data_IF_961480156128
#
_entry.id   IF_961480156128
#
_cell.length_a   1.000
_cell.length_b   1.000
_cell.length_c   1.000
_cell.angle_alpha   90.00
_cell.angle_beta   90.00
_cell.angle_gamma   90.00
#
_symmetry.space_group_name_H-M   'P 1'
#
loop_
_entity.id
_entity.type
_entity.pdbx_description
1 polymer ?
#
# COMPACT_ATOMS: atom_id res chain seq x y z
N UNK A 1 10.29 -1.94 -3.00
CA UNK A 1 10.60 -2.30 -1.47
C UNK A 1 10.21 -3.51 -0.92
N UNK A 2 9.27 -4.22 -0.90
CA UNK A 2 8.83 -5.45 -0.64
C UNK A 2 10.70 -6.05 -0.85
N UNK A 3 10.91 -6.56 -2.23
CA UNK A 3 12.16 -7.69 -2.19
C UNK A 3 13.18 -6.47 -1.69
N UNK A 4 13.50 -5.42 -1.51
CA UNK A 4 14.40 -4.81 -0.42
C UNK A 4 14.27 -5.58 0.99
N UNK A 5 13.20 -4.44 1.61
CA UNK A 5 13.00 -5.40 2.94
C UNK A 5 13.05 -7.13 3.29
N UNK A 6 12.85 -7.67 2.20
CA UNK A 6 12.85 -9.32 2.16
C UNK A 6 14.60 -9.38 2.26
N UNK A 7 15.51 -8.77 1.11
CA UNK A 7 17.06 -8.98 1.70
C UNK A 7 17.74 -8.72 2.80
N UNK A 8 16.82 -7.58 3.18
CA UNK A 8 17.55 -7.20 4.99
C UNK A 8 17.14 -8.33 5.99
N UNK A 9 15.46 -8.80 5.30
CA UNK A 9 15.55 -10.00 6.62
C UNK A 9 16.59 -10.91 6.61
N UNK A 10 16.90 -11.29 5.16
CA UNK A 10 17.65 -12.66 4.47
C UNK A 10 19.11 -11.97 5.48
N UNK A 11 19.32 -11.01 5.56
CA UNK A 11 21.08 -10.13 5.69
C UNK A 11 21.13 -10.48 7.02
N UNK A 12 19.84 -9.81 7.94
CA UNK A 12 19.84 -10.07 9.57
C UNK A 12 20.21 -11.47 10.07
N UNK A 13 19.35 -12.50 9.38
CA UNK A 13 19.39 -13.85 9.64
C UNK A 13 20.56 -14.70 9.80
N UNK A 14 21.38 -13.87 8.21
CA UNK A 14 22.83 -14.51 8.28
C UNK A 14 23.99 -14.19 9.08
N UNK A 15 23.65 -12.45 9.64
CA UNK A 15 24.40 -11.67 10.39
C UNK A 15 24.22 -12.14 12.03
N UNK A 16 22.59 -13.23 12.22
CA UNK A 16 22.36 -13.76 13.63
C UNK A 16 23.06 -15.22 13.80
N UNK A 17 23.21 -15.66 12.41
CA UNK A 17 23.51 -17.19 12.06
C UNK A 17 25.14 -17.31 12.54
N UNK A 18 25.99 -15.88 12.03
CA UNK A 18 27.56 -15.50 12.12
C UNK A 18 27.40 -15.12 13.19
N UNK A 19 26.88 -14.09 13.99
CA UNK A 19 27.05 -14.28 15.59
C UNK A 19 27.22 -15.12 16.41
N UNK A 20 26.08 -16.10 16.22
CA UNK A 20 25.84 -17.87 17.12
C UNK A 20 27.22 -17.96 16.56
N UNK A 21 27.80 -18.69 15.73
CA UNK A 21 29.21 -19.57 15.74
C UNK A 21 30.07 -18.72 16.06
N UNK A 22 30.16 -17.69 15.95
CA UNK A 22 31.36 -16.69 16.73
C UNK A 22 31.25 -17.24 18.16
N UNK A 23 30.32 -17.30 19.01
CA UNK A 23 29.96 -17.25 20.33
C UNK A 23 30.84 -18.83 20.94
N UNK A 24 30.53 -19.91 20.02
CA UNK A 24 30.87 -21.19 19.84
C UNK A 24 32.54 -21.79 19.77
N UNK A 25 33.68 -20.66 19.96
CA UNK A 25 34.87 -21.40 19.55
C UNK A 25 35.51 -21.69 21.44
N UNK A 26 36.30 -22.82 21.08
CA UNK A 26 36.75 -23.38 22.28
C UNK A 26 38.44 -23.28 23.05
N UNK A 27 38.72 -21.90 22.06
CA UNK A 27 40.39 -21.60 22.69
C UNK A 27 40.23 -20.06 23.23
N UNK A 28 40.83 -20.61 24.60
CA UNK A 28 40.78 -19.52 25.53
C UNK A 28 42.07 -18.54 25.54
N UNK A 29 42.11 -17.26 24.75
CA UNK A 29 42.93 -16.49 24.56
C UNK A 29 42.78 -15.01 24.97
N UNK A 30 42.68 -14.59 26.09
CA UNK A 30 42.41 -13.30 26.37
C UNK A 30 42.26 -12.21 25.47
N UNK A 31 42.99 -11.80 24.55
CA UNK A 31 43.47 -10.90 23.44
C UNK A 31 42.57 -11.63 21.96
N UNK A 32 42.30 -12.80 21.88
CA UNK A 32 41.17 -13.62 21.14
C UNK A 32 39.89 -13.10 21.38
N UNK A 33 39.55 -13.32 22.80
CA UNK A 33 38.12 -12.92 23.32
C UNK A 33 38.12 -11.17 23.08
N UNK A 34 39.19 -10.22 23.15
CA UNK A 34 38.74 -8.77 23.37
C UNK A 34 38.52 -8.45 21.47
N UNK A 35 39.41 -9.39 20.78
CA UNK A 35 39.05 -8.92 19.15
C UNK A 35 37.60 -9.50 18.74
N UNK A 36 37.17 -10.40 19.13
CA UNK A 36 35.91 -10.88 18.94
C UNK A 36 34.54 -10.13 19.47
N UNK A 37 35.09 -9.76 20.84
CA UNK A 37 33.73 -9.05 21.49
C UNK A 37 33.63 -7.14 20.68
N UNK A 38 35.04 -6.84 20.45
CA UNK A 38 34.95 -5.81 19.20
C UNK A 38 34.03 -6.18 17.82
N UNK A 39 34.37 -7.23 17.52
CA UNK A 39 33.20 -7.93 16.38
C UNK A 39 32.13 -8.09 16.75
N UNK A 40 31.53 -8.79 17.83
CA UNK A 40 30.30 -8.35 18.14
C UNK A 40 29.41 -7.39 18.84
N UNK A 41 30.43 -6.57 18.40
CA UNK A 41 29.66 -5.15 19.38
C UNK A 41 29.23 -4.29 17.81
N UNK A 42 30.11 -4.60 16.92
CA UNK A 42 29.78 -3.90 15.86
C UNK A 42 28.82 -4.71 14.61
N UNK A 43 29.05 -5.84 14.66
CA UNK A 43 27.59 -6.80 14.30
C UNK A 43 26.27 -6.30 14.85
N UNK A 44 26.65 -6.19 16.07
CA UNK A 44 24.99 -5.48 17.30
C UNK A 44 24.53 -4.36 16.09
N UNK A 45 25.57 -3.09 16.50
CA UNK A 45 25.38 -1.75 15.49
C UNK A 45 25.32 -2.50 14.48
N UNK A 46 25.97 -2.57 13.09
CA UNK A 46 24.71 -3.08 12.04
C UNK A 46 23.63 -3.59 11.61
N UNK A 47 22.99 -4.40 12.98
CA UNK A 47 21.89 -5.02 12.30
C UNK A 47 21.22 -3.91 12.95
N UNK A 48 21.76 -3.03 13.94
CA UNK A 48 20.61 -1.92 14.95
C UNK A 48 20.35 -1.05 13.41
N UNK A 49 21.61 -0.23 13.08
CA UNK A 49 21.36 0.05 11.47
C UNK A 49 20.37 -0.50 10.74
N UNK A 50 20.58 -1.30 10.44
CA UNK A 50 19.51 -2.10 9.54
C UNK A 50 18.04 -2.48 10.16
N UNK A 51 17.76 -2.65 11.18
CA UNK A 51 16.36 -2.48 11.68
C UNK A 51 15.90 -1.39 11.71
N UNK A 52 16.29 -0.12 12.00
CA UNK A 52 15.98 0.97 11.66
C UNK A 52 16.16 1.45 10.56
N UNK A 53 16.80 0.84 9.32
CA UNK A 53 16.64 1.35 8.00
C UNK A 53 15.29 0.19 7.00
N UNK A 54 14.95 -0.38 7.65
CA UNK A 54 13.78 -1.71 7.61
C UNK A 54 12.60 -0.27 7.81
N UNK A 55 12.57 -0.32 9.17
CA UNK A 55 11.47 0.48 9.51
C UNK A 55 10.91 1.52 9.17
N UNK A 56 11.96 2.37 8.67
CA UNK A 56 11.73 3.39 7.83
C UNK A 56 10.94 2.84 6.62
N UNK A 57 11.59 2.30 5.93
CA UNK A 57 11.29 1.91 4.64
C UNK A 57 9.72 0.90 5.11
N UNK A 58 9.47 0.45 6.18
CA UNK A 58 8.05 0.06 6.22
C UNK A 58 7.20 1.02 6.39
N UNK A 59 7.50 2.60 6.93
CA UNK A 59 6.83 3.25 7.29
C UNK A 59 6.63 4.24 5.99
N UNK A 60 7.34 4.27 5.06
CA UNK A 60 7.06 4.41 3.96
C UNK A 60 6.50 3.92 2.83
N UNK A 61 6.27 2.49 2.92
CA UNK A 61 5.43 1.92 2.22
C UNK A 61 3.99 1.79 2.85
N UNK A 62 3.55 2.19 4.11
CA UNK A 62 2.72 2.45 5.10
C UNK A 62 2.07 3.59 4.43
N UNK A 63 3.07 4.55 4.25
CA UNK A 63 2.15 5.93 3.77
C UNK A 63 1.62 6.23 2.45
N UNK A 64 2.33 5.54 1.35
CA UNK A 64 2.49 5.19 0.25
C UNK A 64 0.96 4.23 -0.25
N UNK A 65 0.71 3.56 0.48
CA UNK A 65 -0.43 2.26 0.42
C UNK A 65 -1.72 3.33 1.08
N UNK A 66 -1.74 4.03 2.49
CA UNK A 66 -2.34 5.35 2.87
C UNK A 66 -3.11 6.25 2.05
N UNK A 67 -1.91 6.47 0.98
CA UNK A 67 -2.60 7.56 -0.25
C UNK A 67 -3.28 6.56 -1.74
N UNK A 68 -2.79 5.93 -1.64
CA UNK A 68 -3.12 5.14 -2.88
C UNK A 68 -4.90 4.45 -2.20
N UNK A 69 -5.23 4.47 -1.40
CA UNK A 69 -5.87 3.83 -0.61
C UNK A 69 -7.33 5.18 -1.02
N UNK A 70 -6.86 6.42 -0.22
CA UNK A 70 -7.31 7.58 -0.15
C UNK A 70 -7.94 7.71 -1.74
N UNK A 71 -7.16 7.59 -2.85
CA UNK A 71 -7.04 8.15 -3.92
C UNK A 71 -8.15 6.86 -4.84
N UNK A 72 -8.12 6.02 -4.31
CA UNK A 72 -9.34 5.06 -4.78
C UNK A 72 -10.36 5.03 -4.12
N UNK A 73 -10.75 5.80 -2.78
CA UNK A 73 -11.50 6.05 -2.20
C UNK A 73 -12.75 7.19 -3.10
N UNK A 74 -11.97 8.17 -3.47
CA UNK A 74 -12.18 9.35 -3.89
C UNK A 74 -12.77 9.12 -5.36
N UNK A 75 -12.07 7.94 -6.35
CA UNK A 75 -12.34 8.02 -7.52
C UNK A 75 -13.60 6.91 -7.71
N UNK A 76 -13.86 6.48 -6.66
CA UNK A 76 -15.24 5.53 -6.47
C UNK A 76 -15.71 6.37 -5.86
N UNK A 77 -16.00 7.78 -5.20
CA UNK A 77 -16.89 8.61 -4.89
C UNK A 77 -17.39 9.59 -6.42
N UNK A 78 -16.23 9.79 -7.09
CA UNK A 78 -16.66 10.78 -8.36
C UNK A 78 -17.52 9.53 -9.27
N UNK A 79 -16.83 8.31 -9.75
CA UNK A 79 -17.20 7.25 -10.61
C UNK A 79 -18.93 7.35 -10.20
N UNK A 80 -18.96 6.98 -8.75
CA UNK A 80 -20.64 6.68 -8.34
C UNK A 80 -21.85 8.43 -8.76
N UNK A 81 -21.06 9.07 -8.58
CA UNK A 81 -21.62 10.43 -8.78
C UNK A 81 -21.86 11.04 -10.30
N UNK A 82 -21.14 10.47 -10.98
CA UNK A 82 -21.27 10.40 -12.55
C UNK A 82 -22.13 9.41 -12.73
N UNK A 83 -22.25 8.07 -12.18
CA UNK A 83 -23.59 7.01 -11.94
C UNK A 83 -24.54 7.69 -12.25
N UNK A 84 -24.98 8.63 -10.66
CA UNK A 84 -25.96 9.39 -10.31
C UNK A 84 -27.05 10.11 -11.25
N UNK A 85 -25.58 11.18 -11.58
CA UNK A 85 -25.90 12.36 -12.90
C UNK A 85 -26.12 11.64 -14.10
N UNK A 86 -26.02 10.87 -14.32
CA UNK A 86 -26.38 10.00 -15.68
C UNK A 86 -27.56 8.93 -15.88
N UNK A 87 -28.12 8.51 -14.68
CA UNK A 87 -29.50 7.73 -14.28
C UNK A 87 -30.12 8.88 -14.28
N UNK A 88 -29.94 10.12 -13.47
CA UNK A 88 -31.63 11.38 -13.59
C UNK A 88 -31.23 12.46 -14.88
N UNK A 89 -30.19 12.13 -15.51
CA UNK A 89 -30.22 12.75 -16.91
C UNK A 89 -31.30 11.49 -18.18
N UNK A 90 -31.19 10.21 -17.62
CA UNK A 90 -31.47 9.19 -18.43
C UNK A 90 -33.38 9.28 -17.93
N UNK A 91 -33.63 9.61 -16.91
CA UNK A 91 -35.20 9.59 -16.23
C UNK A 91 -35.64 11.42 -17.30
N UNK A 92 -35.00 11.94 -16.70
CA UNK A 92 -35.45 13.31 -17.32
C UNK A 92 -35.62 13.06 -19.03
N UNK A 93 -34.84 12.55 -19.87
CA UNK A 93 -35.13 12.69 -20.81
C UNK A 93 -36.03 11.56 -21.45
N UNK A 94 -36.53 10.48 -20.91
CA UNK A 94 -37.28 9.34 -20.71
C UNK A 94 -38.68 10.41 -20.41
N UNK A 95 -39.29 10.90 -19.09
CA UNK A 95 -40.05 12.04 -18.65
C UNK A 95 -40.11 13.30 -19.73
N UNK A 96 -39.11 13.77 -20.70
CA UNK A 96 -39.87 14.52 -21.83
C UNK A 96 -40.51 14.05 -22.64
N UNK A 97 -39.68 12.43 -23.28
CA UNK A 97 -40.35 11.70 -24.09
C UNK A 97 -41.73 11.16 -23.90
N UNK A 98 -42.19 10.89 -22.56
CA UNK A 98 -43.12 10.53 -22.50
C UNK A 98 -44.68 11.51 -22.58
N UNK A 99 -43.72 12.92 -22.19
CA UNK A 99 -44.53 14.04 -21.75
C UNK A 99 -44.68 14.51 -24.09
N UNK A 100 -43.85 14.65 -24.71
CA UNK A 100 -43.88 14.55 -26.18
C UNK A 100 -44.88 13.82 -26.89
N UNK A 101 -44.88 12.54 -26.04
CA UNK A 101 -45.86 11.02 -27.03
C UNK A 101 -47.24 11.60 -26.17
N UNK A 102 -47.07 11.75 -25.01
CA UNK A 102 -48.67 12.92 -24.57
C UNK A 102 -49.41 13.99 -25.10
N UNK A 103 -48.65 14.28 -25.43
CA UNK A 103 -48.59 15.53 -26.19
C UNK A 103 -49.23 15.68 -28.00
N UNK A 104 -48.44 14.55 -27.97
CA UNK A 104 -49.24 13.73 -29.91
C UNK A 104 -50.31 13.18 -29.76
N UNK A 105 -50.49 12.38 -28.69
CA UNK A 105 -51.93 12.03 -28.40
C UNK A 105 -52.90 12.59 -28.50
N UNK A 106 -52.85 13.30 -27.32
CA UNK A 106 -53.65 14.25 -26.92
C UNK A 106 -54.06 15.83 -28.14
N UNK A 107 -53.77 15.70 -29.17
CA UNK A 107 -54.41 16.67 -30.31
C UNK A 107 -55.65 16.11 -30.91
N UNK A 108 -56.57 16.85 -30.78
CA UNK A 108 -57.82 16.50 -30.60
C UNK A 108 -57.91 16.06 -32.46
N UNK A 109 -58.13 14.90 -32.95
CA UNK A 109 -58.45 14.39 -34.35
C UNK A 109 -59.87 15.23 -34.77
N UNK A 110 -59.06 16.15 -36.03
CA UNK A 110 -60.07 16.73 -36.61
C UNK A 110 -60.70 15.85 -36.78
N UNK A 111 -62.33 15.53 -36.53
CA UNK A 111 -63.59 15.05 -37.44
C UNK A 111 -63.54 15.66 -38.26
N UNK A 112 -63.71 15.79 -39.55
CA UNK A 112 -64.21 16.03 -40.87
C UNK A 112 -65.16 14.99 -41.03
#
# INVERSE_FOLDING_TARGET
MRQRLASKEDEITRLGAEKFNLMDVSELSVGKMQVQQRYLLELDRRMGEIKTESLELQNEVEMVLQEVVQAQRERKVLEKLEEKQHAAYLQEVKHEEQKQLDEMGNRPKFVI
#
